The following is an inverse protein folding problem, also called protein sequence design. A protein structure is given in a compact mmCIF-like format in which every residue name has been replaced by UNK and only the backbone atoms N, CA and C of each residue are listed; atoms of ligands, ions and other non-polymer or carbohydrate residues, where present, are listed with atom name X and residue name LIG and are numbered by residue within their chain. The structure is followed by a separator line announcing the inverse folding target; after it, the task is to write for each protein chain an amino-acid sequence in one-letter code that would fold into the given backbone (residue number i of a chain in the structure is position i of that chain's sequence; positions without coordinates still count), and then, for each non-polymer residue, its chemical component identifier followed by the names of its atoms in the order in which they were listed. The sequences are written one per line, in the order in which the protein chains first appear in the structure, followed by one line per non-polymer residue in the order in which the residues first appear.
data_IF_677833875020
#
_entry.id   IF_677833875020
#
_cell.length_a   1.000
_cell.length_b   1.000
_cell.length_c   1.000
_cell.angle_alpha   90.00
_cell.angle_beta   90.00
_cell.angle_gamma   90.00
#
_symmetry.space_group_name_H-M   'P 1'
#
loop_
_entity.id
_entity.type
_entity.pdbx_description
1 polymer ?
#
# COMPACT_ATOMS: atom_id res chain seq x y z
N UNK A 1 22.65 44.26 47.36
CA UNK A 1 21.19 45.21 47.16
C UNK A 1 20.80 45.30 45.78
N UNK A 2 19.29 45.53 45.02
CA UNK A 2 18.89 44.68 44.08
C UNK A 2 20.07 46.05 42.64
N UNK A 3 20.06 45.20 41.56
CA UNK A 3 18.98 45.79 40.12
C UNK A 3 19.61 46.85 40.06
N UNK A 4 19.53 47.07 38.55
CA UNK A 4 19.50 46.55 36.93
C UNK A 4 20.69 46.65 35.78
N UNK A 5 20.48 46.44 34.57
CA UNK A 5 19.51 46.19 34.01
C UNK A 5 20.19 45.07 32.84
N UNK A 6 19.55 44.44 31.96
CA UNK A 6 19.82 44.79 30.60
C UNK A 6 18.74 44.84 29.46
N UNK A 7 19.61 45.63 28.41
CA UNK A 7 19.21 46.51 27.32
C UNK A 7 19.08 45.43 25.68
N UNK A 8 17.48 45.14 25.68
CA UNK A 8 17.30 44.45 24.04
C UNK A 8 17.91 44.38 22.89
N UNK A 9 18.23 44.42 22.03
CA UNK A 9 17.94 43.98 20.59
C UNK A 9 17.21 43.36 19.82
N UNK A 10 16.53 43.52 19.32
CA UNK A 10 15.32 42.56 18.82
C UNK A 10 15.51 41.68 17.76
N UNK A 11 14.66 40.52 17.92
CA UNK A 11 14.69 39.25 16.98
C UNK A 11 14.62 39.74 15.48
N UNK A 12 15.19 39.70 14.60
CA UNK A 12 15.13 39.40 13.43
C UNK A 12 13.61 38.78 12.72
N UNK A 13 12.95 39.72 12.23
CA UNK A 13 11.46 39.31 11.01
C UNK A 13 11.71 38.06 11.06
N UNK A 14 10.91 36.70 11.40
CA UNK A 14 10.79 35.59 11.17
C UNK A 14 9.42 36.17 9.91
N UNK A 15 9.84 35.55 9.27
CA UNK A 15 8.99 35.82 7.22
C UNK A 15 7.65 34.44 7.94
N UNK A 16 6.33 35.01 7.63
CA UNK A 16 5.19 34.40 7.61
C UNK A 16 4.99 33.21 6.16
N UNK A 17 6.21 33.03 5.82
CA UNK A 17 6.11 31.83 4.60
C UNK A 17 6.45 30.91 5.26
N UNK A 18 7.56 31.21 6.50
CA UNK A 18 8.21 29.73 7.13
C UNK A 18 7.11 28.99 7.77
N UNK A 19 6.07 29.43 8.65
CA UNK A 19 5.23 29.01 9.17
C UNK A 19 4.08 28.15 8.35
N UNK A 20 4.12 28.42 7.28
CA UNK A 20 3.44 27.34 6.58
C UNK A 20 3.81 26.37 6.05
N UNK A 21 5.31 26.02 5.60
CA UNK A 21 5.85 24.61 5.25
C UNK A 21 5.45 23.64 6.54
N UNK A 22 5.36 23.75 7.59
CA UNK A 22 5.59 23.37 8.85
C UNK A 22 3.90 22.44 9.03
N UNK A 23 3.11 22.98 8.59
CA UNK A 23 1.24 22.61 8.42
C UNK A 23 0.92 21.55 8.13
N UNK A 24 1.53 21.16 6.83
CA UNK A 24 1.79 20.38 5.56
C UNK A 24 2.34 18.94 5.97
N UNK A 25 3.63 18.71 6.68
CA UNK A 25 4.27 17.65 7.02
C UNK A 25 4.54 16.92 8.40
N UNK A 26 3.48 16.59 8.87
CA UNK A 26 2.73 15.86 9.96
C UNK A 26 1.38 15.07 9.57
N UNK A 27 2.41 13.59 9.15
CA UNK A 27 2.46 12.53 10.14
C UNK A 27 3.53 11.59 9.62
N UNK A 28 5.01 11.76 9.78
CA UNK A 28 5.73 10.55 10.20
C UNK A 28 6.40 11.02 11.39
N UNK A 29 7.30 9.45 11.93
CA UNK A 29 6.98 9.61 13.21
C UNK A 29 8.92 9.67 13.52
N UNK A 30 9.52 9.71 12.69
CA UNK A 30 10.99 10.51 12.56
C UNK A 30 11.31 11.64 12.23
N UNK A 31 11.52 12.09 13.82
CA UNK A 31 11.91 13.74 13.99
C UNK A 31 13.27 13.71 13.49
N UNK A 32 13.06 14.11 12.07
CA UNK A 32 14.25 15.01 11.58
C UNK A 32 15.02 15.92 12.44
N UNK A 33 15.69 16.57 12.96
CA UNK A 33 16.03 17.97 13.79
C UNK A 33 16.27 18.97 12.98
N UNK A 34 15.94 20.28 13.10
CA UNK A 34 16.46 21.21 12.38
C UNK A 34 18.07 21.40 12.07
N UNK A 35 18.76 20.67 12.53
CA UNK A 35 20.41 21.11 12.57
C UNK A 35 20.71 20.04 11.40
N UNK A 36 20.11 18.86 10.76
CA UNK A 36 20.30 17.97 9.88
C UNK A 36 20.33 18.89 8.50
N UNK A 37 19.07 18.88 8.57
CA UNK A 37 18.21 20.41 7.29
C UNK A 37 19.24 21.19 7.51
N UNK A 38 19.90 21.70 8.02
CA UNK A 38 20.68 22.94 7.90
C UNK A 38 22.17 23.05 7.66
N UNK A 39 22.67 21.34 7.72
CA UNK A 39 24.00 21.06 6.80
C UNK A 39 23.89 20.76 5.43
N UNK A 40 22.83 19.96 5.40
CA UNK A 40 22.69 19.93 4.22
C UNK A 40 22.35 20.67 3.18
N UNK A 41 21.52 21.91 3.63
CA UNK A 41 21.48 23.50 3.30
C UNK A 41 22.83 24.10 2.90
N UNK A 42 23.18 23.41 3.39
CA UNK A 42 25.25 23.90 2.80
C UNK A 42 25.74 22.59 1.85
N UNK A 43 25.15 22.20 1.75
CA UNK A 43 25.69 20.99 0.73
C UNK A 43 26.25 21.25 -0.46
N UNK A 44 27.00 21.35 -1.22
CA UNK A 44 27.64 21.49 -1.95
C UNK A 44 26.96 21.15 -3.83
N UNK A 45 26.61 21.87 -4.58
CA UNK A 45 25.85 21.06 -5.98
C UNK A 45 26.11 20.11 -6.51
N UNK A 46 27.64 20.02 -6.37
CA UNK A 46 28.05 18.18 -6.41
C UNK A 46 27.25 17.26 -5.94
N UNK A 47 26.87 17.49 -4.16
CA UNK A 47 26.73 16.49 -3.39
C UNK A 47 25.44 16.42 -3.69
N UNK A 48 24.45 17.25 -3.87
CA UNK A 48 23.12 17.48 -3.91
C UNK A 48 22.83 16.69 -5.31
N UNK A 49 23.32 17.02 -6.89
CA UNK A 49 23.09 16.40 -8.02
C UNK A 49 23.66 14.41 -7.74
N UNK A 50 24.66 14.15 -6.80
CA UNK A 50 24.63 13.00 -6.68
C UNK A 50 23.81 12.51 -6.02
N UNK A 51 23.18 13.14 -4.97
CA UNK A 51 22.09 12.54 -4.44
C UNK A 51 20.47 12.46 -4.55
N UNK A 52 19.91 13.73 -5.36
CA UNK A 52 18.70 13.78 -6.16
C UNK A 52 18.33 12.79 -7.14
N UNK A 53 19.44 12.28 -7.80
CA UNK A 53 18.64 10.56 -8.55
C UNK A 53 18.30 9.57 -7.73
N UNK A 54 18.60 9.52 -6.41
CA UNK A 54 17.94 8.26 -5.93
C UNK A 54 16.60 9.14 -4.95
N UNK A 55 16.23 9.70 -5.32
CA UNK A 55 14.84 10.42 -4.55
C UNK A 55 13.61 9.98 -5.53
N UNK A 56 11.93 9.42 -4.81
CA UNK A 56 11.38 9.51 -5.66
C UNK A 56 10.84 11.19 -5.67
N UNK A 57 9.55 11.06 -6.40
CA UNK A 57 9.41 12.20 -7.48
C UNK A 57 8.50 12.88 -6.25
N UNK A 58 8.00 12.69 -5.18
CA UNK A 58 7.88 13.77 -4.34
C UNK A 58 8.64 14.07 -3.49
N UNK A 59 9.31 13.16 -2.99
CA UNK A 59 10.72 14.03 -1.75
C UNK A 59 11.82 14.80 -2.95
N UNK A 60 11.81 14.73 -4.33
CA UNK A 60 12.20 15.39 -5.29
C UNK A 60 11.86 16.86 -5.34
N UNK A 61 10.27 16.67 -4.95
CA UNK A 61 9.49 17.41 -5.70
C UNK A 61 9.61 19.00 -4.06
N UNK A 62 9.69 18.14 -2.81
CA UNK A 62 9.85 18.85 -1.64
C UNK A 62 11.09 19.38 -1.38
N UNK A 63 12.29 19.10 -1.84
CA UNK A 63 13.59 19.79 -2.52
C UNK A 63 13.09 20.90 -2.81
N UNK A 64 12.65 20.83 -3.62
CA UNK A 64 12.20 22.46 -4.70
C UNK A 64 11.69 23.48 -3.34
N UNK A 65 11.26 23.08 -2.81
CA UNK A 65 10.52 24.29 -1.53
C UNK A 65 11.39 24.71 -0.37
N UNK A 66 13.01 23.72 -0.22
CA UNK A 66 13.91 23.99 1.09
C UNK A 66 14.44 25.54 0.82
N UNK A 67 15.25 25.68 -0.62
CA UNK A 67 16.01 26.81 -1.15
C UNK A 67 15.95 27.24 -2.23
N UNK A 68 16.57 28.40 -2.85
CA UNK A 68 17.03 28.34 -4.35
C UNK A 68 17.81 27.65 -4.86
N UNK A 69 18.96 27.19 -4.62
CA UNK A 69 20.15 26.44 -5.08
C UNK A 69 19.39 24.73 -4.96
N UNK A 70 18.92 24.67 -3.80
CA UNK A 70 17.77 23.43 -4.32
C UNK A 70 16.89 22.89 -5.39
N UNK A 71 16.27 23.93 -5.51
CA UNK A 71 15.02 24.02 -6.39
C UNK A 71 15.67 24.22 -7.37
N UNK A 72 16.22 24.99 -7.76
CA UNK A 72 17.23 25.38 -9.35
C UNK A 72 18.04 24.09 -9.68
N UNK A 73 18.84 22.77 -9.02
CA UNK A 73 19.15 21.61 -9.02
C UNK A 73 17.84 20.77 -8.99
N UNK A 74 16.69 20.57 -8.72
CA UNK A 74 15.94 19.38 -8.05
C UNK A 74 15.07 19.75 -9.50
N UNK A 75 15.59 21.11 -10.44
CA UNK A 75 14.24 21.15 -11.39
C UNK A 75 15.06 20.93 -12.42
N UNK A 76 16.11 20.18 -12.53
CA UNK A 76 16.64 19.91 -14.21
C UNK A 76 15.45 18.39 -14.35
N UNK A 77 15.93 18.53 -15.53
CA UNK A 77 14.38 18.08 -16.46
C UNK A 77 15.14 16.39 -16.49
N UNK A 78 16.28 16.11 -16.58
CA UNK A 78 16.95 14.89 -16.56
C UNK A 78 16.39 13.93 -15.56
N UNK A 79 16.30 14.52 -14.04
CA UNK A 79 15.60 13.66 -12.97
C UNK A 79 14.39 13.64 -13.35
N UNK A 80 13.79 14.09 -13.38
CA UNK A 80 12.02 14.00 -14.09
C UNK A 80 11.99 13.06 -15.11
N UNK A 81 12.66 13.04 -16.05
CA UNK A 81 12.63 12.13 -17.17
C UNK A 81 13.21 10.65 -16.57
N UNK A 82 13.99 10.47 -16.07
CA UNK A 82 14.37 9.02 -15.46
C UNK A 82 13.33 8.91 -14.51
N UNK A 83 12.54 9.45 -13.52
CA UNK A 83 11.36 9.24 -12.79
C UNK A 83 10.12 9.26 -13.59
N UNK A 84 10.34 9.68 -14.65
CA UNK A 84 8.88 9.29 -15.93
C UNK A 84 9.39 8.24 -16.65
N UNK A 85 10.88 7.64 -16.65
CA UNK A 85 10.47 6.54 -17.27
C UNK A 85 11.01 5.20 -16.41
N UNK A 86 10.86 4.90 -15.25
CA UNK A 86 10.71 4.54 -13.94
C UNK A 86 9.54 4.10 -14.25
N UNK A 87 8.80 5.12 -13.89
CA UNK A 87 7.16 4.66 -13.01
C UNK A 87 6.36 4.83 -14.69
N UNK A 88 6.48 5.11 -15.47
CA UNK A 88 5.53 5.24 -16.94
C UNK A 88 6.22 5.15 -18.02
N UNK A 89 7.11 3.89 -18.30
CA UNK A 89 8.22 3.46 -19.38
C UNK A 89 7.84 4.00 -20.92
N UNK A 90 6.07 3.49 -21.25
CA UNK A 90 5.36 3.86 -22.10
C UNK A 90 5.22 5.10 -22.66
N UNK A 91 4.95 6.40 -21.95
CA UNK A 91 5.00 7.72 -22.23
C UNK A 91 6.41 8.06 -22.68
N UNK A 92 7.87 7.90 -21.89
CA UNK A 92 8.94 8.37 -22.79
C UNK A 92 9.65 7.52 -24.17
N UNK A 93 8.83 6.60 -24.13
CA UNK A 93 8.93 5.52 -25.87
C UNK A 93 8.68 6.45 -27.23
N UNK A 94 7.24 7.55 -27.15
CA UNK A 94 6.99 8.09 -28.16
C UNK A 94 8.09 9.51 -28.28
N UNK A 95 8.33 10.39 -29.31
CA UNK A 95 9.18 11.35 -29.20
C UNK A 95 8.22 12.45 -28.99
N UNK A 96 8.36 13.41 -28.09
CA UNK A 96 7.64 14.43 -27.29
C UNK A 96 7.09 15.72 -28.39
N UNK A 97 5.72 15.54 -28.52
CA UNK A 97 5.17 16.74 -29.69
C UNK A 97 4.45 17.49 -28.57
N UNK A 98 5.38 18.44 -28.02
CA UNK A 98 5.13 19.86 -27.64
C UNK A 98 6.43 20.56 -26.65
N UNK A 99 6.33 21.60 -26.30
CA UNK A 99 7.11 22.80 -25.03
C UNK A 99 7.54 21.84 -23.64
N UNK A 100 6.38 20.61 -23.22
CA UNK A 100 6.40 20.30 -22.11
C UNK A 100 7.78 19.75 -21.52
N UNK A 101 8.63 20.09 -20.25
CA UNK A 101 9.32 19.39 -19.53
C UNK A 101 8.28 17.92 -18.76
N UNK A 102 9.15 16.96 -18.97
CA UNK A 102 9.11 15.69 -18.08
C UNK A 102 8.62 16.40 -16.13
N UNK A 103 9.32 17.29 -15.83
CA UNK A 103 8.51 17.99 -14.95
C UNK A 103 7.03 18.05 -14.70
N UNK A 104 6.88 19.10 -15.52
CA UNK A 104 5.29 19.25 -15.58
C UNK A 104 4.29 18.23 -16.62
N UNK A 105 5.00 17.27 -17.04
CA UNK A 105 4.27 16.05 -17.37
C UNK A 105 3.88 15.00 -16.18
N UNK A 106 5.67 14.72 -15.27
CA UNK A 106 5.40 14.30 -13.96
C UNK A 106 3.76 14.46 -13.31
N UNK A 107 4.34 16.36 -12.84
CA UNK A 107 2.92 16.37 -12.28
C UNK A 107 1.38 16.42 -12.94
N UNK A 108 1.92 16.24 -14.38
CA UNK A 108 0.41 15.91 -14.90
C UNK A 108 -0.30 14.92 -14.46
N UNK A 109 0.18 13.63 -14.70
CA UNK A 109 0.41 12.35 -14.80
C UNK A 109 -0.15 12.13 -12.94
N UNK A 110 0.76 12.73 -12.40
CA UNK A 110 0.63 12.45 -10.55
C UNK A 110 -0.84 13.12 -10.00
N UNK A 111 -1.42 14.11 -10.56
CA UNK A 111 -2.56 14.82 -10.55
C UNK A 111 -3.88 14.36 -11.10
N UNK A 112 -3.51 13.86 -12.11
CA UNK A 112 -4.39 12.38 -12.65
C UNK A 112 -4.63 11.44 -12.19
N UNK A 113 -3.58 10.93 -10.98
CA UNK A 113 -3.79 9.49 -10.68
C UNK A 113 -5.09 10.32 -8.62
N UNK A 114 -4.78 11.21 -8.33
CA UNK A 114 -5.67 12.09 -7.40
C UNK A 114 -6.51 13.01 -7.74
N UNK A 115 -6.85 13.11 -9.39
CA UNK A 115 -7.91 13.53 -9.84
C UNK A 115 -8.76 13.23 -11.07
N UNK A 116 -9.01 12.02 -10.91
CA UNK A 116 -10.00 10.88 -11.59
C UNK A 116 -11.07 10.53 -10.70
N UNK A 117 -12.42 11.02 -10.45
CA UNK A 117 -13.57 10.85 -9.78
C UNK A 117 -13.46 9.49 -10.53
N UNK A 118 -13.75 8.31 -10.18
CA UNK A 118 -14.15 6.91 -10.87
C UNK A 118 -15.12 7.33 -10.27
N UNK A 119 -16.09 6.59 -11.82
CA UNK A 119 -17.40 6.58 -11.79
C UNK A 119 -17.65 5.63 -10.13
N UNK A 120 -19.01 6.10 -9.53
CA UNK A 120 -19.07 4.66 -8.24
C UNK A 120 -18.97 3.30 -8.72
N UNK A 121 -18.34 2.22 -8.13
CA UNK A 121 -18.38 1.14 -8.12
C UNK A 121 -20.05 0.50 -8.12
N UNK A 122 -19.99 -0.14 -9.75
CA UNK A 122 -21.39 -1.13 -9.49
C UNK A 122 -21.42 -2.14 -9.36
N UNK A 123 -20.96 -1.96 -7.81
CA UNK A 123 -21.00 -3.41 -6.96
C UNK A 123 -20.78 -2.63 -5.35
N UNK A 124 -21.35 -3.53 -4.64
CA UNK A 124 -21.50 -3.41 -3.43
C UNK A 124 -20.83 -4.47 -2.40
N UNK A 125 -20.53 -4.30 -1.30
CA UNK A 125 -19.67 -6.01 -0.66
C UNK A 125 -21.37 -6.62 -0.27
N UNK A 126 -22.34 -5.75 -0.16
CA UNK A 126 -23.56 -6.20 -0.10
C UNK A 126 -23.72 -7.63 -0.86
N UNK A 127 -23.82 -7.31 -1.95
CA UNK A 127 -24.16 -8.32 -2.82
C UNK A 127 -22.98 -9.02 -3.58
N UNK A 128 -21.59 -8.93 -2.81
CA UNK A 128 -20.83 -9.92 -2.96
C UNK A 128 -20.30 -11.40 -2.10
N UNK A 129 -20.34 -12.12 -2.33
CA UNK A 129 -19.88 -13.55 -1.64
C UNK A 129 -18.78 -14.00 -1.97
N UNK A 130 -17.76 -14.42 -0.83
CA UNK A 130 -16.13 -14.77 -1.51
C UNK A 130 -16.01 -16.37 -1.19
N UNK A 131 -16.30 -17.41 -2.40
CA UNK A 131 -15.61 -18.62 -1.77
C UNK A 131 -14.22 -19.07 -1.53
N UNK A 132 -14.20 -19.21 -0.48
CA UNK A 132 -12.59 -19.92 -0.03
C UNK A 132 -12.37 -21.36 0.22
N UNK A 133 -11.37 -21.75 -0.62
CA UNK A 133 -11.26 -23.01 -0.36
C UNK A 133 -9.67 -22.85 0.47
N UNK A 134 -9.46 -23.70 1.13
CA UNK A 134 -8.24 -24.14 1.48
C UNK A 134 -7.63 -25.90 1.56
N UNK A 135 -6.91 -26.24 0.91
CA UNK A 135 -6.24 -27.39 0.32
C UNK A 135 -4.92 -27.77 1.10
N UNK A 136 -4.94 -29.26 1.95
CA UNK A 136 -3.36 -29.82 2.38
C UNK A 136 -3.15 -30.77 1.35
N UNK A 137 -2.29 -30.92 0.54
CA UNK A 137 -1.65 -32.69 -0.22
C UNK A 137 -3.43 -33.17 -1.13
N UNK A 138 -3.93 -32.05 -1.15
CA UNK A 138 -5.29 -32.59 -2.43
C UNK A 138 -6.72 -32.90 -1.07
N UNK A 139 -6.26 -32.88 0.45
CA UNK A 139 -7.58 -32.76 1.05
C UNK A 139 -7.89 -31.02 1.62
N UNK A 140 -9.07 -31.34 1.33
CA UNK A 140 -9.90 -29.98 1.92
C UNK A 140 -9.90 -29.40 3.37
N UNK A 141 -9.13 -28.87 4.22
CA UNK A 141 -8.91 -28.10 5.28
C UNK A 141 -9.98 -26.95 5.75
N UNK A 142 -10.31 -26.41 4.68
CA UNK A 142 -11.10 -25.24 4.86
C UNK A 142 -11.78 -25.24 3.54
N UNK A 143 -13.50 -24.39 3.58
CA UNK A 143 -14.21 -23.89 2.48
C UNK A 143 -15.15 -23.43 3.31
N UNK A 144 -15.73 -22.59 2.92
CA UNK A 144 -16.70 -21.32 3.24
C UNK A 144 -17.35 -20.46 2.29
N UNK A 145 -18.26 -19.88 2.32
CA UNK A 145 -18.73 -18.42 1.74
C UNK A 145 -18.78 -17.73 2.26
N UNK A 146 -18.02 -16.39 2.51
CA UNK A 146 -17.69 -15.40 3.11
C UNK A 146 -18.54 -14.41 2.53
N UNK A 147 -20.13 -13.63 3.05
CA UNK A 147 -20.51 -12.31 2.55
C UNK A 147 -19.57 -11.01 2.92
N UNK A 148 -19.50 -10.47 1.57
CA UNK A 148 -18.36 -9.31 1.51
C UNK A 148 -18.76 -7.98 2.62
N UNK A 149 -19.62 -8.00 3.44
CA UNK A 149 -20.06 -7.07 4.34
C UNK A 149 -19.65 -7.97 5.59
N UNK A 150 -19.31 -8.79 5.80
CA UNK A 150 -18.14 -9.58 6.59
C UNK A 150 -16.63 -9.00 6.58
N UNK A 151 -16.41 -9.69 5.28
CA UNK A 151 -14.83 -9.36 4.79
C UNK A 151 -14.77 -7.36 4.97
N UNK A 152 -15.63 -6.42 5.01
CA UNK A 152 -15.36 -5.32 4.95
C UNK A 152 -15.48 -4.74 6.21
N UNK A 153 -15.76 -5.27 6.99
CA UNK A 153 -15.87 -4.86 8.81
C UNK A 153 -14.44 -4.79 9.23
N UNK A 154 -13.79 -6.17 8.73
CA UNK A 154 -12.81 -6.84 9.77
C UNK A 154 -13.62 -7.60 11.19
N UNK A 155 -12.77 -8.13 11.96
CA UNK A 155 -13.30 -8.67 13.26
C UNK A 155 -12.11 -8.32 14.31
N UNK A 156 -12.64 -8.09 15.39
CA UNK A 156 -11.97 -8.32 16.84
C UNK A 156 -10.79 -8.96 16.71
N UNK A 157 -9.88 -8.81 16.84
CA UNK A 157 -8.77 -9.44 17.33
C UNK A 157 -9.02 -10.57 18.91
N UNK A 158 -8.74 -11.65 18.85
CA UNK A 158 -8.66 -12.48 19.91
C UNK A 158 -7.81 -11.81 21.43
N UNK A 159 -8.81 -11.93 22.63
CA UNK A 159 -8.21 -11.16 23.79
C UNK A 159 -6.97 -11.46 23.91
N UNK A 160 -6.70 -13.03 23.89
CA UNK A 160 -5.25 -13.79 24.28
C UNK A 160 -5.21 -14.75 22.53
N UNK A 161 -3.46 -14.98 23.01
CA UNK A 161 -3.07 -16.23 22.24
C UNK A 161 -2.90 -15.01 20.94
N UNK A 162 -3.06 -14.01 20.50
CA UNK A 162 -2.58 -13.65 19.52
C UNK A 162 -1.45 -12.78 19.39
N UNK A 163 -0.01 -12.95 19.21
CA UNK A 163 1.40 -12.00 19.14
C UNK A 163 0.81 -10.76 19.08
N UNK A 164 1.75 -9.99 20.04
CA UNK A 164 1.59 -8.43 19.61
C UNK A 164 2.16 -7.97 18.38
N UNK A 165 3.13 -8.20 17.97
CA UNK A 165 3.41 -7.86 16.65
C UNK A 165 2.36 -8.02 15.42
N UNK A 166 1.75 -9.35 15.63
CA UNK A 166 0.43 -9.45 14.34
C UNK A 166 -1.03 -8.34 15.26
N UNK A 167 -1.04 -8.46 16.29
CA UNK A 167 -2.15 -7.06 16.81
C UNK A 167 -1.33 -6.06 16.12
N UNK A 168 -0.36 -5.31 15.81
CA UNK A 168 -0.05 -3.86 15.46
C UNK A 168 0.26 -3.89 13.99
N UNK A 169 0.35 -5.00 13.21
CA UNK A 169 -0.22 -4.92 11.59
C UNK A 169 -1.13 -4.98 11.46
N UNK A 170 -2.53 -5.26 12.38
CA UNK A 170 -3.92 -5.86 12.74
C UNK A 170 -4.56 -4.34 12.54
N UNK A 171 -3.76 -3.82 13.52
CA UNK A 171 -4.41 -2.17 14.15
C UNK A 171 -3.90 -0.83 12.93
N UNK A 172 -3.01 -1.73 11.98
CA UNK A 172 -2.67 -0.73 11.07
C UNK A 172 -3.59 0.21 9.95
N UNK A 173 -3.29 1.23 9.65
CA UNK A 173 -4.44 2.06 8.43
C UNK A 173 -4.27 1.63 7.44
N UNK A 174 -3.93 0.52 6.48
CA UNK A 174 -4.05 -0.10 6.00
C UNK A 174 -5.52 -0.59 5.72
N UNK A 175 -6.02 -0.71 4.31
CA UNK A 175 -6.91 -1.14 4.07
C UNK A 175 -7.07 -3.08 3.55
N UNK A 176 -7.10 -3.70 4.80
CA UNK A 176 -7.30 -4.74 4.47
C UNK A 176 -8.91 -5.94 5.08
N UNK A 177 -9.49 -6.53 4.22
CA UNK A 177 -10.64 -7.23 4.12
C UNK A 177 -10.00 -8.53 5.26
N UNK A 178 -10.83 -8.52 6.13
CA UNK A 178 -10.29 -10.00 7.61
C UNK A 178 -11.58 -9.97 7.55
N UNK A 179 -11.46 -11.50 7.93
CA UNK A 179 -12.56 -12.55 8.57
C UNK A 179 -12.60 -13.40 10.14
N UNK A 180 -12.68 -13.16 10.84
CA UNK A 180 -12.26 -14.62 11.70
C UNK A 180 -12.69 -16.08 11.49
N UNK A 181 -11.98 -17.14 11.92
CA UNK A 181 -12.01 -18.70 11.44
C UNK A 181 -12.53 -18.91 12.73
N UNK A 182 -14.40 -19.51 12.16
CA UNK A 182 -14.61 -20.65 13.55
C UNK A 182 -15.72 -21.89 12.56
N UNK A 183 -14.93 -23.14 12.78
CA UNK A 183 -14.18 -23.31 14.03
C UNK A 183 -12.75 -23.31 13.40
N UNK A 184 -11.76 -22.52 14.26
CA UNK A 184 -10.11 -23.00 13.91
C UNK A 184 -10.00 -24.03 13.19
N UNK A 185 -9.15 -24.03 12.60
CA UNK A 185 -8.49 -25.00 11.46
C UNK A 185 -6.47 -25.28 11.61
N UNK A 186 -6.50 -26.33 11.41
CA UNK A 186 -4.55 -26.24 11.73
C UNK A 186 -3.97 -26.34 10.44
N UNK A 187 -3.05 -25.95 10.14
CA UNK A 187 -1.91 -26.46 9.03
C UNK A 187 -0.72 -26.51 9.39
N UNK A 188 -0.11 -27.94 8.52
CA UNK A 188 1.63 -28.22 9.08
C UNK A 188 2.04 -27.15 8.90
N UNK A 189 3.32 -27.20 10.00
CA UNK A 189 4.32 -26.40 10.07
C UNK A 189 5.68 -26.79 9.00
N UNK A 190 5.49 -27.80 8.39
CA UNK A 190 6.92 -28.53 7.69
C UNK A 190 7.05 -27.67 6.22
N UNK A 191 8.31 -28.17 6.00
CA UNK A 191 8.53 -27.33 4.14
C UNK A 191 8.27 -28.32 3.81
N UNK A 192 7.73 -29.09 3.74
CA UNK A 192 7.08 -30.04 2.22
C UNK A 192 5.39 -30.18 2.10
N UNK A 193 4.91 -29.18 2.60
CA UNK A 193 3.36 -29.49 2.99
C UNK A 193 2.94 -28.39 1.27
N UNK A 194 2.00 -29.29 0.83
CA UNK A 194 1.78 -28.35 -0.47
C UNK A 194 0.45 -27.79 0.38
N UNK A 195 0.17 -26.59 0.82
CA UNK A 195 -0.83 -25.94 1.07
C UNK A 195 -1.43 -24.74 0.28
N UNK A 196 -2.60 -24.87 -0.14
CA UNK A 196 -2.88 -24.02 -1.52
C UNK A 196 -4.58 -23.62 -0.93
N UNK A 197 -4.46 -22.48 -1.77
CA UNK A 197 -5.79 -21.55 -1.72
C UNK A 197 -6.41 -21.33 -2.90
N UNK A 198 -7.31 -21.33 -2.90
CA UNK A 198 -8.43 -21.22 -4.48
C UNK A 198 -9.72 -19.63 -3.64
N UNK A 199 -9.78 -19.31 -4.77
CA UNK A 199 -11.00 -17.62 -4.01
C UNK A 199 -11.77 -17.49 -5.57
N UNK A 200 -13.14 -17.57 -5.39
CA UNK A 200 -13.80 -16.72 -5.86
C UNK A 200 -14.42 -15.76 -5.41
N UNK A 201 -15.37 -14.77 -6.32
CA UNK A 201 -16.13 -13.78 -5.58
C UNK A 201 -17.47 -14.12 -7.01
N UNK A 202 -18.69 -14.35 -6.12
CA UNK A 202 -19.78 -14.09 -6.73
C UNK A 202 -20.84 -13.36 -6.59
N UNK A 203 -21.18 -12.81 -7.23
CA UNK A 203 -22.20 -11.37 -7.62
C UNK A 203 -23.91 -12.11 -7.20
N UNK A 204 -24.82 -12.06 -5.96
CA UNK A 204 -25.52 -11.63 -6.09
C UNK A 204 -26.89 -11.45 -6.91
N UNK A 205 -26.21 -9.99 -7.22
CA UNK A 205 -27.67 -9.26 -8.58
C UNK A 205 -27.57 -9.65 -9.35
N UNK A 206 -26.51 -10.74 -10.45
CA UNK A 206 -26.13 -10.91 -11.53
C UNK A 206 -26.13 -12.36 -11.93
N UNK A 207 -25.62 -13.33 -10.82
CA UNK A 207 -25.81 -14.38 -10.63
C UNK A 207 -24.14 -15.06 -11.38
N UNK A 208 -23.24 -14.12 -11.46
CA UNK A 208 -22.02 -14.50 -12.04
C UNK A 208 -20.83 -14.12 -11.17
N UNK A 209 -19.64 -14.87 -11.56
CA UNK A 209 -18.65 -15.59 -10.98
C UNK A 209 -17.11 -14.72 -11.46
N UNK A 210 -16.56 -14.42 -10.83
CA UNK A 210 -14.85 -13.83 -11.33
C UNK A 210 -14.44 -14.39 -10.00
N UNK A 211 -12.52 -14.95 -10.70
CA UNK A 211 -11.53 -15.93 -9.68
C UNK A 211 -10.61 -14.27 -9.54
N UNK A 212 -10.24 -14.70 -8.13
CA UNK A 212 -9.29 -13.53 -7.45
C UNK A 212 -7.88 -14.80 -7.33
N UNK A 213 -8.16 -15.84 -6.53
CA UNK A 213 -7.11 -16.71 -6.65
C UNK A 213 -7.26 -18.21 -7.23
N UNK A 214 -6.33 -18.67 -7.74
CA UNK A 214 -6.14 -19.42 -8.87
C UNK A 214 -5.30 -20.95 -8.60
N UNK A 215 -5.79 -21.73 -6.82
CA UNK A 215 -4.97 -22.95 -6.44
C UNK A 215 -3.08 -22.17 -5.93
N UNK A 216 -3.36 -21.28 -5.51
CA UNK A 216 -1.71 -20.42 -5.46
C UNK A 216 -1.55 -21.02 -3.60
N UNK A 217 -0.39 -21.19 -3.85
CA UNK A 217 0.57 -22.04 -2.80
C UNK A 217 1.12 -21.11 -1.88
N UNK A 218 0.88 -21.63 -0.47
CA UNK A 218 1.26 -20.69 0.62
C UNK A 218 2.55 -21.02 0.75
N UNK A 219 3.85 -20.64 -0.45
CA UNK A 219 4.92 -20.73 -0.37
C UNK A 219 5.86 -19.75 0.62
N UNK A 220 5.50 -18.78 1.38
CA UNK A 220 6.06 -17.73 1.95
C UNK A 220 5.36 -17.66 3.57
N UNK A 221 5.89 -18.55 4.61
CA UNK A 221 5.62 -18.27 6.07
C UNK A 221 6.25 -18.18 6.86
N UNK A 222 5.88 -16.92 7.52
CA UNK A 222 6.76 -16.22 7.88
C UNK A 222 6.45 -15.95 9.65
N UNK A 223 7.02 -17.17 10.64
CA UNK A 223 6.49 -17.54 11.83
C UNK A 223 7.56 -16.23 13.00
N UNK A 224 7.71 -15.10 12.43
CA UNK A 224 7.91 -14.32 13.45
C UNK A 224 6.69 -13.21 13.04
N UNK A 225 6.11 -12.95 11.79
CA UNK A 225 4.83 -12.39 12.16
C UNK A 225 3.73 -13.18 11.99
N UNK A 226 3.75 -14.41 12.57
CA UNK A 226 2.50 -15.27 12.58
C UNK A 226 1.74 -15.33 11.22
N UNK A 227 2.30 -15.84 10.34
CA UNK A 227 1.68 -15.69 9.03
C UNK A 227 2.43 -16.16 7.99
N UNK A 228 1.41 -16.66 7.15
CA UNK A 228 1.33 -17.50 5.41
C UNK A 228 0.83 -16.84 4.75
N UNK A 229 1.50 -16.35 3.17
CA UNK A 229 0.77 -15.77 2.49
C UNK A 229 1.04 -16.29 1.35
N UNK A 230 -0.11 -16.43 0.67
CA UNK A 230 0.00 -16.71 -0.99
C UNK A 230 -0.42 -15.66 -1.79
N UNK A 231 -0.43 -15.77 -3.15
CA UNK A 231 -0.90 -14.70 -4.07
C UNK A 231 -1.52 -15.39 -5.18
N UNK A 232 -2.26 -14.57 -6.10
CA UNK A 232 -2.27 -14.82 -7.29
C UNK A 232 -2.41 -13.15 -8.13
N UNK A 233 -1.96 -13.57 -9.56
CA UNK A 233 -2.59 -12.08 -10.50
C UNK A 233 -4.15 -12.41 -10.74
N UNK A 234 -4.44 -11.13 -10.57
CA UNK A 234 -6.09 -10.70 -11.34
C UNK A 234 -6.36 -11.17 -12.81
N UNK A 235 -7.77 -12.04 -12.80
CA UNK A 235 -8.18 -11.97 -14.25
C UNK A 235 -9.01 -10.91 -14.20
N UNK A 236 -8.27 -9.94 -14.81
CA UNK A 236 -8.90 -8.70 -15.55
C UNK A 236 -9.51 -8.85 -16.83
N UNK A 237 -11.06 -8.23 -16.25
CA UNK A 237 -11.87 -8.56 -18.24
C UNK A 237 -11.22 -7.64 -19.26
N UNK A 238 -11.28 -8.27 -20.75
CA UNK A 238 -10.71 -8.01 -21.59
C UNK A 238 -11.09 -6.08 -22.03
N UNK A 239 -12.14 -5.83 -21.36
CA UNK A 239 -12.92 -4.25 -21.02
C UNK A 239 -11.92 -3.53 -20.90
N UNK A 240 -10.74 -4.05 -20.07
CA UNK A 240 -9.41 -2.69 -19.43
C UNK A 240 -8.09 -3.74 -19.79
N UNK A 241 -7.88 -3.19 -21.25
CA UNK A 241 -6.38 -3.98 -21.50
C UNK A 241 -5.35 -3.66 -21.40
N UNK A 242 -5.39 -1.92 -20.53
CA UNK A 242 -4.29 -1.44 -20.00
C UNK A 242 -3.87 -1.88 -18.43
N UNK A 243 -4.52 -2.82 -17.75
CA UNK A 243 -4.53 -3.36 -16.59
C UNK A 243 -4.25 -4.87 -16.38
N UNK A 244 -3.41 -4.84 -15.87
CA UNK A 244 -2.37 -6.18 -15.89
C UNK A 244 -1.25 -6.38 -14.53
N UNK A 245 -0.92 -7.75 -14.52
CA UNK A 245 0.11 -8.22 -13.28
C UNK A 245 -0.15 -7.44 -12.05
N UNK A 246 -1.56 -6.83 -11.72
CA UNK A 246 -2.58 -6.90 -10.22
C UNK A 246 -2.66 -7.97 -9.45
N UNK A 247 -1.83 -8.03 -8.22
CA UNK A 247 -1.85 -9.30 -7.69
C UNK A 247 -2.93 -9.03 -6.74
N UNK A 248 -3.20 -10.14 -6.34
CA UNK A 248 -4.32 -10.53 -4.82
C UNK A 248 -3.68 -11.24 -3.74
N UNK A 249 -3.57 -10.57 -2.66
CA UNK A 249 -2.81 -11.19 -1.60
C UNK A 249 -3.56 -11.56 -0.70
N UNK A 250 -3.59 -12.72 -0.29
CA UNK A 250 -3.94 -13.70 0.78
C UNK A 250 -3.54 -14.22 2.10
N UNK A 251 -3.59 -14.47 3.33
CA UNK A 251 -2.57 -14.68 4.21
C UNK A 251 -4.14 -15.18 5.30
N UNK A 252 -2.94 -16.26 5.96
CA UNK A 252 -3.88 -17.12 6.75
C UNK A 252 -2.94 -16.58 8.22
N UNK A 253 -3.99 -16.16 9.12
CA UNK A 253 -3.33 -15.33 10.49
C UNK A 253 -3.22 -16.73 12.02
N UNK A 254 -1.97 -16.84 12.29
CA UNK A 254 -1.95 -17.58 13.43
C UNK A 254 -1.78 -17.15 14.80
N UNK A 255 -2.17 -18.19 15.03
CA UNK A 255 -2.36 -18.21 16.94
C UNK A 255 -0.75 -18.27 17.39
N UNK A 256 -0.32 -17.84 18.38
CA UNK A 256 0.33 -18.21 19.54
C UNK A 256 0.63 -19.31 20.28
N UNK A 257 0.82 -20.83 19.08
CA UNK A 257 0.62 -21.94 19.94
C UNK A 257 2.25 -22.48 20.48
N UNK A 258 2.27 -23.26 21.29
CA UNK A 258 3.75 -23.85 21.85
C UNK A 258 3.57 -25.33 20.27
N UNK A 259 2.34 -25.42 20.05
CA UNK A 259 3.04 -26.78 19.15
C UNK A 259 3.64 -26.53 17.80
N UNK A 260 5.56 -26.71 17.68
CA UNK A 260 5.80 -26.02 16.72
C UNK A 260 5.45 -26.87 15.16
N UNK A 261 4.82 -27.65 15.34
CA UNK A 261 4.70 -28.35 13.94
C UNK A 261 3.31 -28.27 13.40
N UNK A 262 2.52 -27.43 13.98
CA UNK A 262 1.07 -26.92 13.81
C UNK A 262 0.70 -25.23 13.92
N UNK A 263 0.21 -25.16 12.85
CA UNK A 263 -0.41 -23.37 13.03
C UNK A 263 -1.73 -23.33 13.35
N UNK A 264 -2.30 -22.99 14.54
CA UNK A 264 -3.71 -22.77 14.46
C UNK A 264 -4.13 -21.56 13.87
N UNK A 265 -5.04 -21.53 12.99
CA UNK A 265 -5.35 -20.70 12.06
C UNK A 265 -6.95 -20.06 12.76
N UNK A 266 -6.50 -18.35 13.41
CA UNK A 266 -8.29 -17.89 13.79
C UNK A 266 -8.56 -16.88 13.11
N UNK A 267 -7.83 -16.60 11.20
CA UNK A 267 -8.16 -15.64 10.34
C UNK A 267 -7.89 -15.57 9.02
N UNK A 268 -8.19 -15.16 8.61
CA UNK A 268 -7.69 -14.97 7.06
C UNK A 268 -8.47 -13.46 6.35
N UNK A 269 -6.67 -13.05 6.21
CA UNK A 269 -6.96 -11.28 5.71
C UNK A 269 -7.03 -11.85 3.73
N UNK A 270 -7.37 -10.96 3.45
CA UNK A 270 -7.16 -10.95 1.63
C UNK A 270 -7.11 -9.43 1.87
N UNK A 271 -6.29 -8.59 0.75
CA UNK A 271 -5.54 -6.95 0.74
C UNK A 271 -4.93 -7.60 -0.77
N UNK A 272 -5.57 -6.01 -0.97
CA UNK A 272 -5.07 -5.65 -2.69
C UNK A 272 -3.64 -4.50 -2.58
N UNK A 273 -3.22 -4.34 -1.73
CA UNK A 273 -1.98 -3.20 -1.37
C UNK A 273 -1.08 -2.77 -2.49
N UNK A 274 -1.06 -3.06 -3.14
CA UNK A 274 -0.38 -2.80 -4.63
C UNK A 274 -0.91 -1.76 -5.47
N UNK A 275 -1.89 -1.76 -5.26
CA UNK A 275 -2.95 -0.99 -6.32
C UNK A 275 -4.64 -0.37 -5.48
N UNK A 276 -5.08 -0.81 -4.24
CA UNK A 276 -6.13 -0.76 -3.96
C UNK A 276 -5.76 -0.31 -2.21
N UNK A 277 -6.04 1.06 -1.42
CA UNK A 277 -6.06 1.24 0.06
C UNK A 277 -7.23 1.62 1.21
N UNK A 278 -8.48 1.66 -0.05
CA UNK A 278 -9.80 1.79 0.64
C UNK A 278 -10.88 0.95 0.01
N UNK A 279 -11.88 0.93 0.64
CA UNK A 279 -13.40 -0.15 0.63
C UNK A 279 -13.42 0.07 -0.75
N UNK A 280 -13.70 1.72 -1.28
CA UNK A 280 -14.07 2.29 -2.80
C UNK A 280 -13.06 1.66 -4.16
N UNK A 281 -11.70 1.78 -3.89
CA UNK A 281 -11.29 1.52 -4.74
C UNK A 281 -10.85 -0.09 -4.81
N UNK A 282 -11.30 -1.30 -3.63
CA UNK A 282 -11.46 -2.36 -3.60
C UNK A 282 -12.56 -2.87 -4.23
N UNK A 283 -13.71 -2.12 -4.41
CA UNK A 283 -14.78 -2.78 -5.40
C UNK A 283 -14.68 -1.84 -6.30
N UNK A 284 -13.97 -0.97 -6.83
CA UNK A 284 -13.42 -0.61 -8.23
C UNK A 284 -12.47 -2.04 -9.23
N UNK A 285 -11.40 -2.21 -8.33
CA UNK A 285 -10.72 -3.31 -8.41
C UNK A 285 -11.62 -5.01 -8.87
N UNK A 286 -12.18 -5.13 -8.40
CA UNK A 286 -13.89 -6.20 -8.25
C UNK A 286 -14.67 -5.91 -9.27
N UNK A 287 -14.96 -4.75 -9.36
CA UNK A 287 -15.88 -4.69 -11.21
C UNK A 287 -15.50 -4.54 -12.05
N UNK A 288 -13.46 -4.80 -12.21
CA UNK A 288 -13.06 -4.86 -13.29
C UNK A 288 -12.82 -6.18 -13.74
N UNK A 289 -12.89 -7.55 -13.05
CA UNK A 289 -12.67 -8.88 -13.13
C UNK A 289 -13.46 -9.21 -13.92
N UNK A 290 -12.87 -10.34 -14.85
CA UNK A 290 -13.43 -11.43 -15.81
C UNK A 290 -14.56 -11.86 -15.17
N UNK A 291 -15.64 -11.13 -14.97
CA UNK A 291 -17.05 -11.39 -14.66
C UNK A 291 -18.07 -12.79 -15.33
N UNK A 292 -17.59 -13.80 -15.08
CA UNK A 292 -18.56 -14.82 -16.06
C UNK A 292 -20.21 -15.01 -15.77
#
# INVERSE_FOLDING_TARGET
MRSSFLTCHPPLRVTRHASRAAIILSPCPYRIEWGDWLELAMASEEVLKAVFPFLEGVDLASCMAVCKQWKDIARDDFFWKCLCAKRWPSICKRPNPSSLTYYNLYKTFYKRQHCRTLLPPRISFDDLEFFIDIWAENRLLFSEVVPGSVLQAGFKIPASGVCDMLKFQLEGSEYKMTFPVEPRFTIPSGQNQNVSVSVMVGRKDSNKVARIINKSMFDYIDRSSYRALAFDYLDISPGYPFLSGIRAWISLLFMEDRNEDLMDVFGIQMDFCDVANSKEEVLWLLDMLDWK
#
